data_IF_601592162140
#
_entry.id   IF_601592162140
#
_cell.length_a   1.000
_cell.length_b   1.000
_cell.length_c   1.000
_cell.angle_alpha   90.00
_cell.angle_beta   90.00
_cell.angle_gamma   90.00
#
_symmetry.space_group_name_H-M   'P 1'
#
loop_
_entity.id
_entity.type
_entity.pdbx_description
1 polymer ?
#
# COMPACT_ATOMS: atom_id res chain seq x y z
N UNK A 1 -16.02 -11.92 -2.69
CA UNK A 1 -14.51 -11.80 -2.66
C UNK A 1 -13.96 -10.67 -3.44
N UNK A 2 -13.48 -10.11 -2.92
CA UNK A 2 -12.91 -8.92 -3.90
C UNK A 2 -11.45 -9.06 -4.43
N UNK A 3 -11.92 -8.66 -6.14
CA UNK A 3 -10.98 -9.59 -6.69
C UNK A 3 -9.64 -9.10 -6.89
N UNK A 4 -8.56 -9.00 -7.34
CA UNK A 4 -7.22 -8.03 -7.18
C UNK A 4 -7.40 -7.31 -8.32
N UNK A 5 -8.34 -7.38 -9.14
CA UNK A 5 -7.91 -5.93 -9.97
C UNK A 5 -8.92 -4.75 -9.30
N UNK A 6 -9.59 -5.41 -8.13
CA UNK A 6 -10.34 -4.01 -7.33
C UNK A 6 -9.78 -3.68 -6.09
N UNK A 7 -8.29 -4.36 -5.98
CA UNK A 7 -7.25 -3.89 -5.23
C UNK A 7 -6.61 -3.38 -5.48
N UNK A 8 -5.79 -3.28 -6.71
CA UNK A 8 -4.78 -2.81 -7.69
C UNK A 8 -5.78 -1.65 -7.87
N UNK A 9 -7.10 -1.40 -8.22
CA UNK A 9 -7.85 -0.04 -9.17
C UNK A 9 -8.08 0.42 -7.43
N UNK A 10 -8.08 -0.07 -6.28
CA UNK A 10 -8.30 0.85 -4.84
C UNK A 10 -6.80 1.79 -5.03
N UNK A 11 -5.79 0.84 -5.43
CA UNK A 11 -4.62 1.63 -4.66
C UNK A 11 -3.78 2.58 -5.86
N UNK A 12 -4.23 2.24 -7.08
CA UNK A 12 -3.83 3.09 -8.48
C UNK A 12 -5.18 4.75 -8.10
N UNK A 13 -6.18 4.75 -7.54
CA UNK A 13 -7.04 5.28 -7.53
C UNK A 13 -6.45 6.31 -6.46
N UNK A 14 -5.11 6.07 -5.14
CA UNK A 14 -4.37 6.94 -3.97
C UNK A 14 -3.12 7.06 -4.76
N UNK A 15 -3.10 6.91 -5.90
CA UNK A 15 -1.49 7.45 -6.61
C UNK A 15 -0.24 6.69 -6.38
N UNK A 16 -0.36 5.43 -5.65
CA UNK A 16 0.75 4.68 -5.67
C UNK A 16 0.77 3.82 -6.84
N UNK A 17 2.25 3.54 -6.92
CA UNK A 17 2.43 2.30 -8.09
C UNK A 17 2.30 0.85 -7.25
N UNK A 18 1.43 0.15 -8.64
CA UNK A 18 1.25 -1.10 -7.61
C UNK A 18 1.00 -2.31 -9.30
N UNK A 19 1.11 -3.44 -9.05
CA UNK A 19 0.85 -4.38 -9.99
C UNK A 19 0.48 -5.72 -9.66
N UNK A 20 -0.38 -6.71 -9.96
CA UNK A 20 -1.08 -7.53 -10.47
C UNK A 20 -0.03 -9.06 -9.80
N UNK A 21 0.31 -9.89 -9.39
CA UNK A 21 1.51 -10.71 -9.26
C UNK A 21 0.61 -11.94 -8.81
N UNK A 22 0.09 -12.79 -9.93
CA UNK A 22 -0.50 -14.01 -9.36
C UNK A 22 -1.46 -14.43 -8.52
N UNK A 23 -1.42 -14.33 -7.19
CA UNK A 23 -2.66 -14.45 -6.20
C UNK A 23 -2.16 -13.06 -5.62
N UNK A 24 -1.89 -12.11 -5.56
CA UNK A 24 -1.64 -10.73 -5.01
C UNK A 24 -1.11 -9.34 -5.67
N UNK A 25 -1.62 -8.50 -4.87
CA UNK A 25 -1.56 -6.85 -5.56
C UNK A 25 0.10 -6.63 -4.91
N UNK A 26 1.74 -6.05 -5.34
CA UNK A 26 2.37 -5.57 -5.41
C UNK A 26 2.44 -3.89 -5.11
N UNK A 27 2.51 -3.48 -4.13
CA UNK A 27 2.44 -1.99 -4.01
C UNK A 27 4.06 -1.61 -3.91
N UNK A 28 4.35 -0.79 -4.52
CA UNK A 28 6.18 -0.11 -4.26
C UNK A 28 5.76 1.20 -3.24
N UNK A 29 6.47 1.43 -2.25
CA UNK A 29 5.52 2.47 -1.21
C UNK A 29 7.84 3.10 -0.65
N UNK A 30 7.44 4.22 -0.41
CA UNK A 30 8.27 5.09 0.41
C UNK A 30 8.27 5.02 1.61
N UNK A 31 8.87 4.10 2.32
CA UNK A 31 8.98 5.03 3.80
C UNK A 31 9.96 5.77 4.39
N UNK A 32 9.31 6.82 4.94
CA UNK A 32 10.13 8.34 5.30
C UNK A 32 9.97 8.03 7.01
N UNK A 33 11.32 7.88 7.79
CA UNK A 33 11.24 7.25 8.94
C UNK A 33 12.26 8.64 9.65
N UNK A 34 11.72 9.51 10.45
CA UNK A 34 12.42 10.48 11.35
C UNK A 34 13.45 9.47 12.25
N UNK A 35 14.81 10.35 12.33
CA UNK A 35 15.87 9.38 13.15
C UNK A 35 15.88 10.48 14.18
N UNK A 36 16.46 10.05 15.35
CA UNK A 36 16.63 10.68 16.72
C UNK A 36 16.88 11.94 17.11
N UNK A 37 18.18 11.90 15.38
CA UNK A 37 19.08 13.52 15.36
C UNK A 37 17.78 14.43 14.43
N UNK A 38 16.97 13.96 14.32
CA UNK A 38 16.24 15.36 13.36
C UNK A 38 16.37 15.23 12.06
N UNK A 39 16.78 14.11 11.34
CA UNK A 39 17.48 13.29 9.98
C UNK A 39 15.99 12.33 9.38
N UNK A 40 16.18 12.63 8.26
CA UNK A 40 15.00 11.48 7.56
C UNK A 40 15.47 11.06 6.77
N UNK A 41 15.18 9.39 7.19
CA UNK A 41 15.84 8.75 5.76
C UNK A 41 14.57 7.96 5.02
N UNK A 42 14.99 7.63 4.13
CA UNK A 42 14.20 7.23 2.99
C UNK A 42 14.22 6.07 2.95
N UNK A 43 13.42 4.84 3.01
CA UNK A 43 13.63 3.39 2.31
C UNK A 43 12.22 2.81 1.11
N UNK A 44 12.91 2.82 -0.09
CA UNK A 44 11.81 1.95 -0.98
C UNK A 44 11.36 0.74 -0.72
N UNK A 45 10.22 0.05 -0.77
CA UNK A 45 10.31 -0.76 -0.44
C UNK A 45 8.62 -1.48 -1.08
N UNK A 46 8.67 -2.93 -1.24
CA UNK A 46 7.35 -3.36 -2.20
C UNK A 46 6.77 -4.44 -1.27
N UNK A 47 5.33 -3.82 -1.10
CA UNK A 47 4.88 -4.47 0.13
C UNK A 47 3.34 -5.70 -0.99
N UNK A 48 3.29 -6.72 -0.29
CA UNK A 48 2.29 -7.45 -0.92
C UNK A 48 0.87 -7.59 -0.39
N UNK A 49 -0.03 -7.53 -0.73
CA UNK A 49 -1.62 -7.36 -0.35
C UNK A 49 -2.03 -8.62 -1.06
N UNK A 50 -3.42 -8.52 -0.22
CA UNK A 50 -4.32 -9.73 -0.61
C UNK A 50 -5.90 -9.29 -0.37
N UNK A 51 -6.08 -8.20 0.43
CA UNK A 51 -7.34 -7.83 0.60
C UNK A 51 -7.41 -6.13 0.24
N UNK A 52 -8.71 -5.41 0.26
CA UNK A 52 -8.67 -3.80 0.51
C UNK A 52 -8.54 -3.58 2.15
N UNK A 53 -8.32 -4.38 2.90
CA UNK A 53 -7.98 -3.84 4.31
C UNK A 53 -6.27 -3.67 4.71
N UNK A 54 -5.50 -4.69 4.26
CA UNK A 54 -4.50 -4.94 4.09
C UNK A 54 -4.01 -3.79 2.89
N UNK A 55 -4.25 -3.31 1.92
CA UNK A 55 -3.93 -2.18 1.12
C UNK A 55 -4.01 -0.75 1.88
N UNK A 56 -5.20 -0.97 2.39
CA UNK A 56 -5.71 0.51 3.05
C UNK A 56 -4.68 0.51 4.23
N UNK A 57 -4.40 -0.41 5.11
CA UNK A 57 -2.89 -0.26 6.12
C UNK A 57 -1.56 0.03 5.48
N UNK A 58 -1.12 -0.85 4.26
CA UNK A 58 0.09 -0.12 3.79
C UNK A 58 0.36 1.13 3.05
N UNK A 59 -0.99 1.17 2.29
CA UNK A 59 -0.62 2.91 2.12
C UNK A 59 -1.28 3.90 3.00
N UNK A 60 -1.91 3.30 4.46
CA UNK A 60 -2.69 4.11 5.32
C UNK A 60 -3.88 5.05 5.15
N UNK A 61 -4.72 4.71 4.34
CA UNK A 61 -5.97 5.18 4.16
C UNK A 61 -6.91 4.73 5.16
N UNK A 62 -7.74 5.18 5.14
CA UNK A 62 -8.93 4.77 6.20
C UNK A 62 -10.54 4.42 5.20
N UNK A 63 -10.27 4.37 4.30
CA UNK A 63 -11.64 3.69 3.03
C UNK A 63 -12.14 2.57 3.44
N UNK A 64 -11.42 1.41 3.88
CA UNK A 64 -11.57 -0.23 4.15
C UNK A 64 -11.63 -0.18 5.71
N UNK A 65 -11.72 0.78 6.69
CA UNK A 65 -12.52 1.08 7.64
C UNK A 65 -13.70 0.85 8.50
N UNK A 66 -14.15 -0.14 9.12
CA UNK A 66 -15.71 0.05 9.67
C UNK A 66 -15.84 1.61 10.37
N UNK A 67 -16.85 2.13 10.50
CA UNK A 67 -17.53 3.22 10.59
C UNK A 67 -17.57 3.11 12.03
#
# INVERSE_FOLDING_TARGET
MTSLEEIKRHIDGHGFGSAIVDDHVVIDVVWTRKTLNDGERKRETAERVYSIEEACAVIGCRCGAPA
#
